data_IF_659193908442
#
_entry.id   IF_659193908442
#
_cell.length_a   1.000
_cell.length_b   1.000
_cell.length_c   1.000
_cell.angle_alpha   90.00
_cell.angle_beta   90.00
_cell.angle_gamma   90.00
#
_symmetry.space_group_name_H-M   'P 1'
#
loop_
_entity.id
_entity.type
_entity.pdbx_description
1 polymer ?
#
# COMPACT_ATOMS: atom_id res chain seq x y z
N UNK A 1 -18.59 -5.10 17.15
CA UNK A 1 -19.09 -5.00 15.46
C UNK A 1 -18.13 -4.12 15.15
N UNK A 2 -18.12 -2.90 15.30
CA UNK A 2 -17.12 -2.00 14.42
C UNK A 2 -15.73 -1.99 14.27
N UNK A 3 -15.34 -2.54 14.78
CA UNK A 3 -13.42 -2.89 14.80
C UNK A 3 -13.06 -3.73 13.50
N UNK A 4 -14.14 -5.12 13.65
CA UNK A 4 -13.99 -6.12 12.50
C UNK A 4 -14.10 -5.20 11.07
N UNK A 5 -15.01 -4.36 10.73
CA UNK A 5 -15.63 -3.76 9.56
C UNK A 5 -14.16 -3.03 9.44
N UNK A 6 -13.65 -2.22 10.55
CA UNK A 6 -12.77 -0.79 10.03
C UNK A 6 -11.16 -1.66 9.10
N UNK A 7 -11.16 -2.73 9.93
CA UNK A 7 -10.38 -3.75 9.70
C UNK A 7 -10.27 -3.83 7.92
N UNK A 8 -11.25 -4.78 7.81
CA UNK A 8 -11.78 -5.15 6.68
C UNK A 8 -11.67 -3.77 5.75
N UNK A 9 -12.29 -2.56 6.35
CA UNK A 9 -12.17 -1.59 4.76
C UNK A 9 -10.31 -1.13 4.74
N UNK A 10 -9.76 -1.01 5.86
CA UNK A 10 -8.12 -0.72 5.83
C UNK A 10 -7.65 -1.42 4.64
N UNK A 11 -7.66 -2.65 4.92
CA UNK A 11 -7.24 -3.68 3.76
C UNK A 11 -7.95 -3.76 2.28
N UNK A 12 -9.37 -3.65 2.32
CA UNK A 12 -9.78 -3.35 1.27
C UNK A 12 -9.40 -2.26 0.46
N UNK A 13 -8.99 -1.18 0.96
CA UNK A 13 -8.52 0.32 0.45
C UNK A 13 -7.03 0.16 0.20
N UNK A 14 -6.25 -0.49 0.63
CA UNK A 14 -5.15 -0.89 0.60
C UNK A 14 -5.00 -1.98 -0.16
N UNK A 15 -5.19 -2.78 -1.00
CA UNK A 15 -5.70 -3.64 -2.01
C UNK A 15 -6.15 -2.85 -3.14
N UNK A 16 -7.01 -2.38 -2.90
CA UNK A 16 -7.96 -1.28 -3.77
C UNK A 16 -6.45 -0.38 -4.61
N UNK A 17 -6.17 0.54 -3.67
CA UNK A 17 -4.93 1.66 -3.77
C UNK A 17 -3.83 0.93 -4.75
N UNK A 18 -2.94 -0.87 -4.19
CA UNK A 18 -1.76 -1.18 -4.99
C UNK A 18 -2.91 -1.84 -6.09
N UNK A 19 -3.51 -2.47 -6.53
CA UNK A 19 -4.37 -2.59 -7.58
C UNK A 19 -4.25 -1.42 -8.69
N UNK A 20 -4.89 -0.09 -8.09
CA UNK A 20 -4.79 0.34 -9.19
C UNK A 20 -3.39 1.49 -9.97
N UNK A 21 -2.55 1.53 -8.78
CA UNK A 21 -1.30 1.65 -8.81
C UNK A 21 -0.60 0.42 -9.74
N UNK A 22 -0.81 -0.92 -9.49
CA UNK A 22 -0.30 -1.28 -10.63
C UNK A 22 -0.59 -1.25 -12.08
N UNK A 23 -1.90 -1.23 -11.86
CA UNK A 23 -2.71 -0.91 -13.44
C UNK A 23 -2.05 0.08 -14.06
N UNK A 24 -1.81 1.51 -13.01
CA UNK A 24 -0.78 2.69 -13.89
C UNK A 24 0.63 1.91 -14.71
N UNK A 25 1.25 1.26 -13.53
CA UNK A 25 2.91 0.91 -14.09
C UNK A 25 2.65 -0.51 -14.98
N UNK A 26 2.10 -1.24 -15.32
CA UNK A 26 1.82 -2.49 -15.95
C UNK A 26 1.45 -2.54 -17.05
N UNK A 27 0.09 -1.56 -16.92
CA UNK A 27 -0.76 -1.75 -18.01
C UNK A 27 -0.19 -0.78 -19.44
N UNK A 28 0.30 0.42 -19.43
CA UNK A 28 1.39 0.88 -20.28
C UNK A 28 1.72 0.20 -21.14
N UNK A 29 2.77 -0.85 -20.54
CA UNK A 29 3.58 -1.52 -20.81
C UNK A 29 3.28 -2.72 -21.30
N UNK A 30 1.67 -2.98 -20.86
CA UNK A 30 1.59 -4.94 -21.53
C UNK A 30 0.79 -4.41 -22.92
N UNK A 31 -0.39 -3.20 -22.64
CA UNK A 31 -1.37 -2.68 -23.73
C UNK A 31 -0.57 -1.54 -24.91
N UNK A 32 0.84 -1.53 -24.45
CA UNK A 32 1.58 -0.55 -25.83
C UNK A 32 1.68 -0.80 -27.01
N UNK A 33 1.12 -2.61 -27.64
CA UNK A 33 1.01 -2.44 -28.98
C UNK A 33 -0.47 -2.37 -29.15
N UNK A 34 -1.55 -2.13 -28.59
CA UNK A 34 -2.75 -2.19 -28.47
C UNK A 34 -3.01 -0.44 -28.44
N UNK A 35 -3.47 0.79 -29.16
CA UNK A 35 -3.26 1.88 -28.55
C UNK A 35 -4.15 2.87 -28.66
N UNK A 36 -5.15 2.03 -28.26
CA UNK A 36 -7.18 2.93 -28.08
C UNK A 36 -6.87 3.13 -26.65
N UNK A 37 -6.21 3.11 -25.68
CA UNK A 37 -6.75 3.59 -24.14
C UNK A 37 -5.85 5.21 -24.11
N UNK A 38 -6.57 6.28 -23.91
CA UNK A 38 -6.16 7.55 -23.63
C UNK A 38 -5.14 7.25 -22.47
N UNK A 39 -3.79 7.95 -22.98
CA UNK A 39 -3.23 8.20 -21.52
C UNK A 39 -3.42 9.26 -20.10
N UNK A 40 -4.38 9.93 -20.30
CA UNK A 40 -5.07 10.91 -19.32
C UNK A 40 -6.06 9.66 -18.39
N UNK A 41 -6.08 8.38 -19.08
CA UNK A 41 -6.80 7.26 -17.83
C UNK A 41 -5.61 6.43 -17.19
N UNK A 42 -4.79 6.39 -17.50
CA UNK A 42 -3.87 5.82 -16.41
C UNK A 42 -3.38 6.83 -15.59
N UNK A 43 -3.58 8.12 -15.64
CA UNK A 43 -3.06 8.90 -15.01
C UNK A 43 -4.16 9.40 -13.71
N UNK A 44 -5.08 9.38 -14.27
CA UNK A 44 -6.30 9.61 -12.99
C UNK A 44 -6.31 8.26 -12.48
N UNK A 45 -6.24 7.02 -13.47
CA UNK A 45 -6.23 5.86 -12.23
C UNK A 45 -4.96 5.72 -11.02
N UNK A 46 -4.08 6.54 -11.65
CA UNK A 46 -2.78 6.79 -10.51
C UNK A 46 -3.30 7.39 -9.32
N UNK A 47 -3.79 8.50 -9.60
CA UNK A 47 -4.12 9.71 -8.91
C UNK A 47 -5.50 9.02 -7.84
N UNK A 48 -6.34 8.42 -8.27
CA UNK A 48 -7.71 7.75 -7.45
C UNK A 48 -6.49 6.35 -6.49
N UNK A 49 -5.51 5.49 -7.13
CA UNK A 49 -5.07 4.87 -6.55
C UNK A 49 -4.21 5.51 -5.36
N UNK A 50 -3.21 6.88 -5.60
CA UNK A 50 -2.92 7.44 -4.19
C UNK A 50 -3.85 7.97 -2.77
N UNK A 51 -4.65 8.22 -3.86
CA UNK A 51 -6.47 8.65 -2.77
C UNK A 51 -6.10 7.35 -2.02
N UNK A 52 -6.66 6.18 -2.82
CA UNK A 52 -6.75 5.26 -1.68
C UNK A 52 -5.91 4.95 -0.34
N UNK A 53 -4.75 4.83 -1.48
CA UNK A 53 -3.57 4.76 -0.81
C UNK A 53 -3.32 5.27 0.61
N UNK A 54 -3.36 6.78 0.92
CA UNK A 54 -3.80 7.86 1.77
C UNK A 54 -4.73 7.73 2.77
N UNK A 55 -5.79 7.06 2.27
CA UNK A 55 -6.93 6.70 3.16
C UNK A 55 -6.92 5.72 3.73
N UNK A 56 -5.97 4.26 2.78
CA UNK A 56 -6.25 3.16 4.05
C UNK A 56 -5.00 3.41 4.68
N UNK A 57 -3.81 4.35 4.51
CA UNK A 57 -2.92 4.71 5.35
C UNK A 57 -3.57 5.50 7.06
N UNK A 58 -4.53 6.42 6.67
CA UNK A 58 -5.38 7.18 7.66
C UNK A 58 -5.84 6.11 8.69
N UNK A 59 -6.76 5.47 7.85
CA UNK A 59 -7.59 4.58 8.51
C UNK A 59 -6.57 3.39 8.65
N UNK A 60 -5.34 3.09 8.70
CA UNK A 60 -4.37 2.10 9.83
C UNK A 60 -4.10 2.61 10.76
N UNK A 61 -3.48 3.98 10.53
CA UNK A 61 -2.98 5.12 11.74
C UNK A 61 -3.94 5.06 12.69
N UNK A 62 -5.10 5.26 12.62
CA UNK A 62 -6.28 5.64 13.58
C UNK A 62 -6.59 4.44 13.74
N UNK A 63 -5.82 2.62 13.90
CA UNK A 63 -6.68 1.71 14.07
C UNK A 63 -5.25 1.64 14.99
N UNK A 64 -4.30 2.07 15.56
CA UNK A 64 -3.09 1.80 15.94
C UNK A 64 -3.02 1.73 17.82
N UNK A 65 -4.38 2.34 18.30
CA UNK A 65 -4.41 2.64 19.79
C UNK A 65 -4.41 1.08 20.65
N UNK A 66 -5.16 0.13 19.21
CA UNK A 66 -5.42 -1.47 20.29
C UNK A 66 -4.13 -2.70 19.78
N UNK A 67 -3.32 -2.45 18.63
CA UNK A 67 -2.54 -3.56 18.13
C UNK A 67 -0.86 -3.74 17.67
N UNK A 68 -1.03 -2.25 17.97
CA UNK A 68 0.49 -1.29 17.26
C UNK A 68 1.53 -1.95 19.11
N UNK A 69 1.06 -1.43 20.30
CA UNK A 69 1.50 -1.66 21.40
C UNK A 69 2.50 -3.00 21.49
N UNK A 70 1.82 -4.10 20.57
CA UNK A 70 2.79 -5.44 21.03
C UNK A 70 3.88 -5.61 20.33
N UNK A 71 3.98 -5.49 19.33
CA UNK A 71 4.96 -4.91 17.79
C UNK A 71 5.64 -3.60 17.50
N UNK A 72 6.02 -2.26 17.98
CA UNK A 72 6.01 -1.72 17.87
C UNK A 72 6.93 -0.71 16.53
N UNK A 73 8.35 -1.47 16.49
CA UNK A 73 9.56 -1.45 15.65
C UNK A 73 9.22 -1.70 14.81
N UNK A 74 8.50 -2.98 14.16
CA UNK A 74 8.16 -3.87 12.83
C UNK A 74 7.03 -2.60 12.05
N UNK A 75 6.01 -2.47 13.23
CA UNK A 75 4.64 -1.65 12.82
C UNK A 75 5.17 -0.04 12.46
N UNK A 76 6.51 0.09 12.80
CA UNK A 76 6.82 1.35 12.16
C UNK A 76 7.58 1.75 10.92
N UNK A 77 8.64 0.41 10.81
CA UNK A 77 8.94 -0.12 9.30
C UNK A 77 7.82 0.26 8.25
N UNK A 78 6.75 -0.80 8.58
CA UNK A 78 5.90 -0.99 7.60
C UNK A 78 5.32 0.61 7.07
N UNK A 79 5.39 1.08 8.49
CA UNK A 79 4.31 2.54 7.83
C UNK A 79 5.35 3.34 7.23
N UNK A 80 6.42 3.28 7.37
CA UNK A 80 7.92 4.16 6.27
C UNK A 80 7.58 3.24 5.63
N UNK A 81 7.65 2.10 4.68
CA UNK A 81 8.03 2.04 3.87
C UNK A 81 6.70 1.91 3.11
N UNK A 82 5.61 2.01 3.41
CA UNK A 82 4.01 2.42 2.63
C UNK A 82 3.96 3.88 2.31
N UNK A 83 4.29 4.60 3.42
CA UNK A 83 4.50 6.19 2.85
C UNK A 83 5.22 6.67 2.32
N UNK A 84 6.37 6.21 1.84
CA UNK A 84 8.02 6.07 1.27
C UNK A 84 7.26 5.73 -0.21
N UNK A 85 6.54 4.56 0.02
CA UNK A 85 6.50 4.29 -1.69
C UNK A 85 5.27 5.15 -2.40
N UNK A 86 4.37 5.46 -1.05
CA UNK A 86 3.34 6.32 -1.82
C UNK A 86 3.75 7.88 -1.67
N UNK A 87 4.79 8.60 -1.36
CA UNK A 87 5.36 9.76 -1.37
C UNK A 87 6.06 10.01 -2.84
N UNK A 88 7.13 8.58 -3.07
CA UNK A 88 7.57 8.29 -4.28
C UNK A 88 6.64 8.31 -5.94
N UNK A 89 5.15 7.89 -5.58
CA UNK A 89 4.57 8.26 -6.57
C UNK A 89 3.80 9.22 -6.95
N UNK A 90 4.00 10.15 -6.29
CA UNK A 90 3.02 11.86 -6.12
C UNK A 90 3.75 12.13 -7.57
N UNK A 91 5.33 12.44 -7.98
CA UNK A 91 6.06 12.96 -8.56
C UNK A 91 5.22 12.53 -9.95
N UNK A 92 5.17 11.38 -10.48
CA UNK A 92 4.76 10.81 -11.39
C UNK A 92 3.29 10.59 -11.38
N UNK A 93 2.35 11.72 -10.97
CA UNK A 93 1.44 11.92 -10.58
C UNK A 93 1.08 13.66 -11.03
N UNK A 94 1.81 14.36 -10.42
CA UNK A 94 1.87 15.42 -10.38
C UNK A 94 2.27 15.91 -11.75
N UNK A 95 3.10 15.40 -12.63
CA UNK A 95 3.43 16.04 -13.95
C UNK A 95 2.62 15.55 -14.85
N UNK A 96 1.82 16.65 -16.01
CA UNK A 96 1.02 16.20 -16.90
C UNK A 96 2.16 15.78 -17.97
N UNK A 97 3.30 15.63 -17.91
CA UNK A 97 4.13 15.44 -19.16
C UNK A 97 5.09 14.04 -18.33
N UNK A 98 5.02 12.87 -19.39
CA UNK A 98 6.16 11.94 -19.14
C UNK A 98 7.33 12.49 -18.64
N UNK A 99 7.73 12.84 -17.57
CA UNK A 99 9.24 12.83 -17.26
C UNK A 99 9.94 11.43 -17.02
N UNK A 100 10.74 10.98 -17.27
CA UNK A 100 11.65 9.62 -17.55
C UNK A 100 11.98 9.68 -16.11
N UNK A 101 12.60 10.46 -15.26
CA UNK A 101 12.83 10.38 -14.05
C UNK A 101 11.64 10.47 -12.79
N UNK A 102 10.42 11.16 -13.25
CA UNK A 102 9.55 10.65 -12.11
C UNK A 102 8.93 9.40 -12.37
N UNK A 103 8.95 8.42 -13.66
CA UNK A 103 8.56 7.17 -14.12
C UNK A 103 9.70 6.43 -13.17
N UNK A 104 11.01 6.63 -13.57
CA UNK A 104 11.84 5.80 -12.39
C UNK A 104 11.65 5.74 -11.08
N UNK A 105 10.90 6.94 -10.51
CA UNK A 105 11.13 7.24 -9.07
C UNK A 105 9.47 6.29 -8.90
N UNK A 106 9.10 6.25 -9.78
CA UNK A 106 7.44 5.84 -9.27
C UNK A 106 7.58 3.95 -9.31
N UNK A 107 8.32 3.51 -9.94
CA UNK A 107 8.97 2.01 -10.57
C UNK A 107 9.60 1.98 -9.17
N UNK A 108 10.34 2.50 -8.75
CA UNK A 108 11.33 2.47 -7.38
C UNK A 108 10.16 2.14 -5.76
N UNK A 109 9.06 3.08 -6.10
CA UNK A 109 8.55 3.58 -5.01
C UNK A 109 6.96 1.99 -4.98
N UNK A 110 7.50 1.82 -6.02
CA UNK A 110 6.15 -0.06 -5.91
C UNK A 110 7.08 -0.75 -5.24
N UNK A 111 7.57 -1.02 -5.46
CA UNK A 111 8.55 -2.28 -4.64
C UNK A 111 8.51 -2.04 -2.76
N UNK A 112 9.26 -0.65 -2.64
CA UNK A 112 8.48 -0.30 -1.37
C UNK A 112 7.11 -0.40 -0.75
N UNK A 113 6.41 -0.57 -1.82
CA UNK A 113 4.81 -0.61 -1.52
C UNK A 113 4.18 -2.31 -0.82
N UNK A 114 5.10 -3.05 -1.92
CA UNK A 114 5.15 -4.66 -1.82
C UNK A 114 5.51 -4.55 -0.45
N UNK A 115 6.69 -4.65 -0.33
CA UNK A 115 7.79 -4.72 0.64
C UNK A 115 7.04 -3.87 2.21
N UNK A 116 6.31 -3.14 2.27
CA UNK A 116 5.65 -2.43 3.19
C UNK A 116 4.15 -3.20 3.22
N UNK A 117 4.08 -3.96 2.19
CA UNK A 117 2.42 -4.56 2.45
C UNK A 117 2.84 -6.28 3.08
N UNK A 118 3.82 -6.65 2.20
CA UNK A 118 4.22 -7.95 2.53
C UNK A 118 4.69 -8.07 4.22
N UNK A 119 5.27 -6.96 4.78
CA UNK A 119 5.87 -6.72 5.98
C UNK A 119 4.34 -6.66 7.15
N UNK A 120 3.39 -5.64 6.77
CA UNK A 120 2.06 -5.88 7.42
C UNK A 120 1.21 -6.97 7.45
N UNK A 121 1.36 -8.19 6.56
CA UNK A 121 0.70 -9.25 6.75
C UNK A 121 1.56 -10.40 7.45
N UNK A 122 2.48 -10.42 7.45
CA UNK A 122 3.74 -10.91 8.36
C UNK A 122 3.78 -10.41 10.08
N UNK A 123 3.60 -8.88 10.25
CA UNK A 123 2.95 -9.10 11.62
C UNK A 123 1.41 -9.86 11.86
N UNK A 124 0.72 -9.24 11.78
CA UNK A 124 -0.51 -9.78 11.51
C UNK A 124 -0.89 -11.29 11.51
N UNK A 125 -0.37 -11.93 10.53
CA UNK A 125 0.04 -13.54 11.03
C UNK A 125 0.76 -13.48 12.47
N UNK A 126 2.00 -13.01 12.60
CA UNK A 126 3.24 -13.59 13.78
C UNK A 126 1.65 -12.90 15.20
N UNK A 127 0.40 -11.96 14.78
CA UNK A 127 0.13 -11.68 16.01
C UNK A 127 -1.16 -12.91 15.99
N UNK A 128 -1.92 -13.53 15.10
CA UNK A 128 -2.87 -13.80 15.00
C UNK A 128 -2.29 -16.00 15.54
N UNK A 129 -0.51 -16.37 15.21
CA UNK A 129 -0.51 -17.15 15.94
C UNK A 129 -0.67 -16.91 17.80
N UNK A 130 -1.64 -17.86 18.05
CA UNK A 130 -2.18 -18.03 19.39
C UNK A 130 -0.44 -18.77 20.56
N UNK A 131 -0.37 -17.73 21.48
CA UNK A 131 0.80 -18.14 22.27
C UNK A 131 0.00 -19.55 22.80
N UNK A 132 0.21 -20.69 21.75
CA UNK A 132 0.23 -21.76 22.53
C UNK A 132 1.78 -22.16 22.44
N UNK A 133 2.34 -22.02 23.44
CA UNK A 133 3.68 -22.76 23.86
C UNK A 133 4.23 -21.77 24.87
N UNK A 134 3.97 -22.07 26.21
CA UNK A 134 4.69 -22.18 27.32
C UNK A 134 3.72 -21.26 28.39
N UNK A 135 2.41 -21.89 28.70
CA UNK A 135 2.19 -22.31 29.83
C UNK A 135 1.65 -23.48 30.29
N UNK A 136 2.73 -24.22 30.03
CA UNK A 136 2.42 -26.19 30.91
C UNK A 136 3.35 -26.03 32.02
N UNK A 137 2.08 -25.97 32.82
CA UNK A 137 2.33 -26.94 33.98
C UNK A 137 4.15 -27.45 34.66
N UNK A 138 4.18 -26.17 35.60
CA UNK A 138 4.70 -27.06 36.96
C UNK A 138 4.85 -26.11 37.97
#
# INVERSE_FOLDING_TARGET
MKIKYQLKLHSALGIISIFLLSCKIFLPTLLSPISFLPQNLFLILGKIGIFFGLSAFISGCGLGNYLFVQNSKYTEIHIILLLAGLILQIPSVSENHSNFYANIVAKLGYPLLIAGWICGRKIRRKNNTPQKRCQVVH
#
